data_IF_678071737308
#
_entry.id   IF_678071737308
#
_cell.length_a   1.000
_cell.length_b   1.000
_cell.length_c   1.000
_cell.angle_alpha   90.00
_cell.angle_beta   90.00
_cell.angle_gamma   90.00
#
_symmetry.space_group_name_H-M   'P 1'
#
loop_
_entity.id
_entity.type
_entity.pdbx_description
1 polymer ?
#
# COMPACT_ATOMS: atom_id res chain seq x y z
N UNK A 1 -13.81 0.06 14.73
CA UNK A 1 -12.24 0.79 14.59
C UNK A 1 -12.09 1.72 16.13
N UNK A 2 -11.47 1.48 17.04
CA UNK A 2 -11.08 2.11 18.28
C UNK A 2 -10.92 3.22 17.69
N UNK A 3 -11.65 4.59 18.42
CA UNK A 3 -11.26 5.86 18.51
C UNK A 3 -9.76 5.53 19.03
N UNK A 4 -8.42 6.47 18.32
CA UNK A 4 -7.29 7.00 18.44
C UNK A 4 -7.02 8.36 18.96
N UNK A 5 -6.30 8.64 19.67
CA UNK A 5 -6.01 10.33 20.07
C UNK A 5 -5.15 10.82 18.46
N UNK A 6 -6.00 11.66 18.99
CA UNK A 6 -5.77 13.03 17.15
C UNK A 6 -4.00 13.22 17.59
N UNK A 7 -3.19 12.45 16.84
CA UNK A 7 -1.77 12.72 16.53
C UNK A 7 -1.35 13.12 14.84
N UNK A 8 -1.21 14.55 14.25
CA UNK A 8 -0.76 14.88 13.23
C UNK A 8 0.51 15.56 13.24
N UNK A 9 1.77 15.27 12.87
CA UNK A 9 2.68 16.22 12.29
C UNK A 9 2.24 17.60 11.87
N UNK A 10 2.82 18.59 11.63
CA UNK A 10 2.43 19.57 11.07
C UNK A 10 2.61 19.63 9.68
N UNK A 11 1.41 19.81 9.21
CA UNK A 11 1.02 19.92 7.58
C UNK A 11 1.78 20.90 6.99
N UNK A 12 2.58 20.88 5.76
CA UNK A 12 3.89 21.73 5.19
C UNK A 12 2.84 22.63 4.68
N UNK A 13 1.82 22.83 4.03
CA UNK A 13 0.71 23.27 3.12
C UNK A 13 -0.19 24.03 3.60
N UNK A 14 0.19 23.89 5.25
CA UNK A 14 -1.09 24.72 6.33
C UNK A 14 -0.30 26.38 6.66
N UNK A 15 -0.73 27.37 6.86
CA UNK A 15 -0.23 28.45 7.53
C UNK A 15 -0.84 28.39 9.23
N UNK A 16 -0.92 27.56 9.77
CA UNK A 16 -1.71 27.14 11.44
C UNK A 16 -1.70 25.56 11.25
N UNK A 17 -1.68 25.66 12.73
CA UNK A 17 -1.42 24.14 13.66
C UNK A 17 -2.42 24.21 14.70
N UNK A 18 -2.94 22.98 14.60
CA UNK A 18 -3.55 22.51 16.03
C UNK A 18 -2.15 22.43 16.85
N UNK A 19 -2.17 22.59 18.34
CA UNK A 19 -1.52 21.96 19.44
C UNK A 19 -2.86 21.40 20.48
N UNK A 20 -2.58 20.25 20.89
CA UNK A 20 -3.67 20.44 22.35
C UNK A 20 -2.71 19.58 23.53
N UNK A 21 -2.94 20.33 24.49
CA UNK A 21 -2.68 19.80 26.01
C UNK A 21 -2.93 18.52 26.10
N UNK A 22 -1.90 17.58 26.44
CA UNK A 22 -1.41 16.14 25.99
C UNK A 22 -2.93 15.34 26.91
N UNK A 23 -3.16 16.23 28.21
CA UNK A 23 -4.56 15.68 28.54
C UNK A 23 -5.85 16.10 28.20
N UNK A 24 -6.02 16.70 27.03
CA UNK A 24 -7.18 17.23 26.15
C UNK A 24 -6.94 16.45 24.77
N UNK A 25 -6.12 15.85 24.25
CA UNK A 25 -6.00 15.18 22.54
C UNK A 25 -7.50 14.46 23.06
N UNK A 26 -8.16 15.15 21.83
CA UNK A 26 -9.74 14.57 21.48
C UNK A 26 -9.70 13.05 21.13
N UNK A 27 -10.05 11.81 20.83
CA UNK A 27 -10.53 10.93 20.69
C UNK A 27 -11.27 11.00 18.66
N UNK A 28 -10.50 10.40 17.55
CA UNK A 28 -10.43 10.61 16.46
C UNK A 28 -11.26 9.46 16.10
N UNK A 29 -12.82 9.42 16.19
CA UNK A 29 -13.35 8.69 15.23
C UNK A 29 -13.33 8.48 14.03
N UNK A 30 -14.19 7.50 13.59
CA UNK A 30 -13.85 7.58 11.99
C UNK A 30 -15.16 8.61 10.80
N UNK A 31 -14.78 9.22 9.84
CA UNK A 31 -15.49 9.80 9.31
C UNK A 31 -15.18 10.27 7.50
N UNK A 32 -16.85 9.99 7.01
CA UNK A 32 -16.30 9.63 5.84
C UNK A 32 -16.75 10.98 5.22
N UNK A 33 -16.05 11.48 4.23
CA UNK A 33 -15.88 12.83 3.45
C UNK A 33 -16.47 12.59 1.94
N UNK A 34 -17.10 12.79 1.23
CA UNK A 34 -17.57 13.29 0.06
C UNK A 34 -16.06 13.74 -1.27
N UNK A 35 -15.72 13.17 -2.06
CA UNK A 35 -14.71 13.65 -2.70
C UNK A 35 -15.43 14.20 -4.06
N UNK A 36 -14.75 15.41 -4.76
CA UNK A 36 -15.56 16.36 -5.65
C UNK A 36 -14.53 15.99 -6.58
N UNK A 37 -13.65 15.35 -6.95
CA UNK A 37 -13.25 14.98 -8.06
C UNK A 37 -13.54 14.95 -9.73
N UNK A 38 -13.18 15.88 -10.51
CA UNK A 38 -13.24 15.47 -11.76
C UNK A 38 -13.16 15.14 -13.06
N UNK A 39 -11.72 14.05 -12.45
CA UNK A 39 -11.24 12.72 -12.90
C UNK A 39 -11.07 11.49 -12.07
N UNK A 40 -10.85 10.38 -12.22
CA UNK A 40 -10.45 9.65 -11.70
C UNK A 40 -8.85 8.92 -12.17
N UNK A 41 -8.86 8.61 -13.60
CA UNK A 41 -7.37 8.63 -13.92
C UNK A 41 -6.39 9.69 -13.41
N UNK A 42 -5.20 9.10 -12.60
CA UNK A 42 -4.39 9.61 -12.31
C UNK A 42 -2.96 9.28 -13.05
N UNK A 43 -2.23 10.07 -13.60
CA UNK A 43 -1.09 9.47 -14.87
C UNK A 43 0.31 9.93 -13.83
N UNK A 44 1.39 8.79 -14.21
CA UNK A 44 2.35 9.18 -14.05
C UNK A 44 3.36 9.17 -15.18
N UNK A 45 4.63 9.11 -14.44
CA UNK A 45 5.71 9.59 -15.41
C UNK A 45 7.25 9.08 -14.77
N UNK A 46 7.00 8.09 -13.70
CA UNK A 46 8.30 7.98 -13.05
C UNK A 46 9.14 6.72 -13.82
N UNK A 47 10.18 6.88 -13.43
CA UNK A 47 11.02 5.70 -14.58
C UNK A 47 10.89 4.26 -13.52
N UNK A 48 10.59 4.47 -12.40
CA UNK A 48 10.73 3.51 -11.29
C UNK A 48 9.51 2.59 -11.16
N UNK A 49 8.80 2.92 -12.19
CA UNK A 49 7.15 1.60 -12.35
C UNK A 49 6.21 1.58 -13.22
N UNK A 50 6.50 0.44 -13.59
CA UNK A 50 5.92 -0.24 -14.83
C UNK A 50 4.67 0.10 -15.37
N UNK A 51 4.11 1.46 -14.90
CA UNK A 51 2.57 1.59 -15.30
C UNK A 51 2.27 2.85 -15.59
N UNK A 52 1.27 3.38 -16.22
CA UNK A 52 0.85 4.64 -16.58
C UNK A 52 0.36 5.64 -15.62
N UNK A 53 -0.80 4.58 -15.57
CA UNK A 53 -2.44 5.03 -15.24
C UNK A 53 -2.62 4.45 -13.73
N UNK A 54 -3.17 4.83 -12.79
CA UNK A 54 -3.71 4.63 -11.94
C UNK A 54 -4.85 4.98 -11.69
N UNK A 55 -6.00 4.53 -10.80
CA UNK A 55 -7.25 4.36 -9.47
C UNK A 55 -7.22 4.51 -8.32
N UNK A 56 -7.40 5.34 -7.49
CA UNK A 56 -7.37 5.19 -6.08
C UNK A 56 -9.03 6.14 -5.87
N UNK A 57 -9.86 4.99 -5.49
CA UNK A 57 -11.50 5.27 -5.36
C UNK A 57 -11.86 5.81 -4.11
N UNK A 58 -10.29 6.07 -2.78
CA UNK A 58 -10.28 6.88 -2.21
C UNK A 58 -9.58 7.12 -1.95
N UNK A 59 -9.23 8.58 -0.96
CA UNK A 59 -8.04 9.07 0.23
C UNK A 59 -8.15 8.60 1.66
N UNK A 60 -6.70 8.28 2.14
CA UNK A 60 -6.61 7.71 3.40
C UNK A 60 -6.70 6.17 3.35
N UNK A 61 -6.46 5.81 4.58
CA UNK A 61 -6.34 4.23 4.65
C UNK A 61 -7.01 3.96 6.07
N UNK A 62 -7.57 3.11 6.07
CA UNK A 62 -8.30 2.27 7.37
C UNK A 62 -7.09 1.66 8.10
N UNK A 63 -5.80 0.57 7.36
CA UNK A 63 -5.18 -0.25 7.46
C UNK A 63 -3.87 0.45 8.50
N UNK A 64 -3.97 2.09 8.89
CA UNK A 64 -3.33 3.20 9.60
C UNK A 64 -2.23 2.55 9.89
N UNK A 65 -0.92 1.96 8.67
CA UNK A 65 -0.02 1.36 8.95
C UNK A 65 1.29 2.58 9.34
N UNK A 66 1.95 2.36 10.22
CA UNK A 66 3.23 3.08 10.71
C UNK A 66 3.49 3.87 9.50
N UNK A 67 4.04 3.30 8.58
CA UNK A 67 5.77 3.76 7.08
C UNK A 67 4.44 3.73 6.08
N UNK A 68 3.32 4.29 6.02
CA UNK A 68 2.11 4.51 4.95
C UNK A 68 3.01 5.53 3.98
N UNK A 69 3.80 5.07 2.80
CA UNK A 69 4.21 6.56 2.02
C UNK A 69 2.95 7.40 1.35
N UNK A 70 1.76 7.22 1.59
CA UNK A 70 0.48 7.61 1.11
C UNK A 70 -0.07 8.73 1.75
N UNK A 71 0.19 9.23 2.95
CA UNK A 71 -0.18 10.00 4.37
C UNK A 71 0.01 11.26 3.61
N UNK A 72 0.80 11.40 2.81
CA UNK A 72 1.21 13.22 2.40
C UNK A 72 -0.29 13.68 1.55
N UNK A 73 -1.00 12.80 0.79
CA UNK A 73 -1.77 12.82 0.43
C UNK A 73 -2.80 13.87 0.51
N UNK A 74 -3.17 13.32 1.91
CA UNK A 74 -4.20 14.14 2.93
C UNK A 74 -3.87 15.84 2.99
N UNK A 75 -2.47 16.01 3.11
CA UNK A 75 -1.79 16.78 3.37
C UNK A 75 -2.36 18.10 2.31
N UNK A 76 -2.05 17.65 0.67
CA UNK A 76 -3.09 18.66 -0.37
C UNK A 76 -4.33 18.67 0.12
N UNK A 77 -4.91 17.88 0.97
CA UNK A 77 -6.09 18.46 1.41
C UNK A 77 -6.69 19.44 2.40
N UNK A 78 -5.51 19.85 3.17
CA UNK A 78 -5.52 20.78 4.54
C UNK A 78 -5.61 19.86 5.89
N UNK A 79 -5.42 18.42 5.33
CA UNK A 79 -5.50 17.68 6.79
C UNK A 79 -4.47 17.03 7.32
N UNK A 80 -4.31 16.48 7.69
CA UNK A 80 -2.89 15.82 8.53
C UNK A 80 -2.08 14.37 8.34
N UNK A 81 -1.51 14.44 8.10
CA UNK A 81 -0.78 13.01 7.83
C UNK A 81 -0.98 11.77 8.73
N UNK A 82 -1.01 11.88 9.97
CA UNK A 82 -0.99 11.30 11.03
C UNK A 82 -2.89 10.40 11.28
N UNK A 83 -3.21 10.73 12.19
CA UNK A 83 -4.69 10.21 12.48
C UNK A 83 -5.66 10.76 11.93
N UNK A 84 -5.44 11.82 10.46
CA UNK A 84 -6.25 11.93 9.88
C UNK A 84 -6.22 11.37 8.79
N UNK A 85 -5.23 11.23 7.70
CA UNK A 85 -5.05 9.98 7.29
C UNK A 85 -5.73 8.93 7.26
N UNK A 86 -5.73 8.03 8.66
CA UNK A 86 -6.01 6.75 9.38
C UNK A 86 -7.55 7.43 9.11
N UNK A 87 -8.05 8.16 9.67
CA UNK A 87 -9.47 8.13 9.98
C UNK A 87 -10.91 9.17 9.13
N UNK A 88 -9.84 9.87 8.55
CA UNK A 88 -10.93 10.87 7.53
C UNK A 88 -10.41 10.26 6.20
N UNK A 89 -11.75 9.34 6.02
CA UNK A 89 -11.54 9.11 4.42
C UNK A 89 -12.49 9.68 3.64
N UNK A 90 -11.84 9.82 2.54
CA UNK A 90 -12.06 10.85 1.57
C UNK A 90 -12.67 9.99 0.20
N UNK A 91 -14.20 9.82 -0.02
CA UNK A 91 -14.49 8.94 -0.74
C UNK A 91 -14.92 9.63 -2.09
N UNK A 92 -14.57 8.92 -3.33
CA UNK A 92 -14.97 9.23 -4.39
C UNK A 92 -16.29 8.17 -5.08
N UNK A 93 -17.57 8.43 -4.89
CA UNK A 93 -18.90 7.89 -5.13
C UNK A 93 -19.14 8.30 -6.59
N UNK A 94 -18.75 8.95 -7.42
CA UNK A 94 -18.56 9.33 -8.84
C UNK A 94 -17.61 8.40 -9.32
N UNK A 95 -15.93 7.70 -8.59
CA UNK A 95 -15.41 7.49 -9.39
C UNK A 95 -15.86 6.28 -10.69
N UNK A 96 -16.74 5.22 -10.57
CA UNK A 96 -17.25 4.28 -11.99
C UNK A 96 -17.43 5.61 -12.88
N UNK A 97 -18.54 6.33 -12.73
CA UNK A 97 -19.26 6.96 -13.89
C UNK A 97 -17.79 7.84 -14.34
N UNK A 98 -16.65 8.30 -13.52
CA UNK A 98 -16.05 9.21 -14.22
C UNK A 98 -14.86 8.50 -14.49
N UNK A 99 -14.67 7.10 -14.81
CA UNK A 99 -13.66 5.96 -14.96
C UNK A 99 -14.59 6.02 -16.77
N UNK A 100 -15.79 5.34 -16.45
CA UNK A 100 -16.59 4.92 -17.98
C UNK A 100 -15.89 6.10 -18.66
N UNK A 101 -16.25 7.31 -18.51
CA UNK A 101 -16.01 8.45 -19.12
C UNK A 101 -14.75 8.05 -19.80
N UNK A 102 -13.78 8.33 -19.02
CA UNK A 102 -12.49 8.70 -18.93
C UNK A 102 -12.28 7.10 -20.16
N UNK A 103 -12.70 5.78 -20.51
CA UNK A 103 -12.48 4.65 -21.04
C UNK A 103 -13.05 5.08 -22.09
N UNK A 104 -14.18 5.78 -22.42
CA UNK A 104 -14.94 5.84 -23.23
C UNK A 104 -14.41 6.81 -24.80
N UNK A 105 -13.48 7.10 -24.42
CA UNK A 105 -12.29 8.77 -25.11
C UNK A 105 -11.72 7.22 -26.32
N UNK A 106 -12.31 7.89 -27.60
CA UNK A 106 -11.29 7.47 -29.09
C UNK A 106 -10.00 7.14 -28.58
N UNK A 107 -9.02 7.62 -27.47
CA UNK A 107 -7.86 8.27 -27.35
C UNK A 107 -7.26 6.98 -26.35
N UNK A 108 -8.23 6.66 -25.70
CA UNK A 108 -7.80 5.34 -24.82
C UNK A 108 -7.31 3.74 -25.75
N UNK A 109 -6.11 3.91 -25.05
CA UNK A 109 -5.59 2.70 -25.87
C UNK A 109 -5.46 1.22 -24.50
N UNK A 110 -6.37 1.07 -23.74
CA UNK A 110 -6.34 0.14 -22.94
C UNK A 110 -4.68 -0.12 -22.13
N UNK A 111 -4.34 1.05 -21.74
CA UNK A 111 -3.09 0.85 -20.75
C UNK A 111 -3.55 0.16 -19.46
N UNK A 112 -2.74 -0.55 -19.09
CA UNK A 112 -3.07 -1.18 -17.66
C UNK A 112 -3.21 -0.07 -16.56
N UNK A 113 -4.12 -0.25 -15.83
CA UNK A 113 -4.68 0.77 -14.61
C UNK A 113 -4.36 -0.33 -13.59
N UNK A 114 -3.29 0.88 -12.77
CA UNK A 114 -3.34 0.41 -11.00
C UNK A 114 -3.92 0.73 -9.65
N UNK A 115 -4.95 0.21 -9.50
CA UNK A 115 -5.56 -0.02 -8.24
C UNK A 115 -4.78 -0.04 -6.68
N UNK A 116 -5.26 0.66 -5.65
CA UNK A 116 -4.92 0.94 -4.59
C UNK A 116 -3.13 1.29 -5.03
N UNK A 117 -2.51 2.65 -5.56
CA UNK A 117 -1.70 2.74 -5.56
C UNK A 117 -1.01 3.67 -4.65
N UNK A 118 -2.23 4.50 -3.78
CA UNK A 118 -1.90 5.45 -2.70
C UNK A 118 -3.06 5.61 -1.53
N UNK A 119 -3.72 3.92 -1.55
CA UNK A 119 -4.52 4.01 -0.36
C UNK A 119 -5.09 1.97 -0.75
N UNK A 120 -5.54 1.34 0.39
CA UNK A 120 -6.22 0.27 -0.13
C UNK A 120 -7.60 0.33 -0.50
N UNK A 121 -7.96 -0.05 -1.64
CA UNK A 121 -9.39 0.52 -2.41
C UNK A 121 -10.25 -0.60 -1.82
N UNK A 122 -10.02 -1.83 -0.95
CA UNK A 122 -10.22 -2.78 -0.01
C UNK A 122 -10.93 -2.29 1.19
N UNK A 123 -10.42 -1.25 1.53
CA UNK A 123 -10.02 -1.07 3.00
C UNK A 123 -11.92 -1.03 3.57
N UNK A 124 -12.12 -1.56 5.00
CA UNK A 124 -13.26 -2.06 5.46
C UNK A 124 -14.95 -0.80 4.69
N UNK A 125 -14.42 0.01 4.35
CA UNK A 125 -16.02 1.16 3.70
C UNK A 125 -16.39 0.02 2.41
N UNK A 126 -15.16 -0.38 1.56
CA UNK A 126 -15.42 -0.80 0.57
C UNK A 126 -16.47 -2.52 0.47
N UNK A 127 -16.65 -2.54 1.75
CA UNK A 127 -17.85 -3.83 2.16
C UNK A 127 -19.16 -3.59 1.55
N UNK A 128 -19.27 -1.94 1.71
CA UNK A 128 -20.69 -1.24 2.09
C UNK A 128 -20.62 -0.33 0.34
N UNK A 129 -19.99 0.08 -0.01
CA UNK A 129 -19.87 1.16 -0.64
C UNK A 129 -19.30 0.82 -2.19
N UNK A 130 -18.51 -0.69 -2.39
CA UNK A 130 -18.44 -1.62 -3.82
C UNK A 130 -18.18 -0.14 -4.83
N UNK A 131 -17.43 0.53 -4.42
CA UNK A 131 -17.00 1.49 -5.54
C UNK A 131 -15.88 1.06 -6.34
N UNK A 132 -15.19 0.30 -5.72
CA UNK A 132 -13.72 -0.14 -6.10
C UNK A 132 -14.31 -1.41 -7.32
N UNK A 133 -15.32 -2.43 -6.82
CA UNK A 133 -15.99 -3.13 -7.55
C UNK A 133 -16.72 -3.08 -8.92
N UNK A 134 -17.76 -1.44 -9.03
CA UNK A 134 -17.84 -1.14 -9.79
C UNK A 134 -16.47 -0.48 -11.00
N UNK A 135 -15.58 -0.02 -10.59
CA UNK A 135 -14.73 0.37 -11.53
C UNK A 135 -13.80 -0.57 -12.01
N UNK A 136 -13.82 -1.92 -11.19
CA UNK A 136 -13.02 -2.93 -12.13
C UNK A 136 -14.23 -3.54 -12.95
N UNK A 137 -14.94 -3.64 -12.67
CA UNK A 137 -16.63 -4.17 -13.57
C UNK A 137 -16.45 -3.32 -14.94
N UNK A 138 -16.21 -2.17 -15.13
CA UNK A 138 -16.17 -0.96 -15.86
C UNK A 138 -14.81 -1.40 -16.34
N UNK A 139 -13.59 -2.13 -16.32
CA UNK A 139 -12.45 -2.16 -16.59
C UNK A 139 -13.11 -3.38 -17.46
N UNK A 140 -13.16 -4.24 -17.17
CA UNK A 140 -13.82 -5.89 -17.74
C UNK A 140 -14.77 -5.20 -18.92
N UNK A 141 -15.50 -4.59 -19.11
CA UNK A 141 -16.35 -3.82 -20.25
C UNK A 141 -15.54 -3.32 -21.08
N UNK A 142 -14.93 -2.33 -21.05
CA UNK A 142 -13.65 -1.56 -21.46
C UNK A 142 -12.49 -2.41 -22.05
N UNK A 143 -12.45 -4.05 -21.72
CA UNK A 143 -11.11 -4.30 -21.71
C UNK A 143 -9.59 -3.85 -21.52
N UNK A 144 -9.80 -3.32 -20.28
CA UNK A 144 -8.89 -2.04 -19.86
C UNK A 144 -7.97 -3.02 -18.59
N UNK A 145 -6.44 -3.61 -18.88
CA UNK A 145 -5.67 -4.26 -17.92
C UNK A 145 -5.73 -4.02 -16.88
N UNK A 146 -5.50 -4.86 -15.64
CA UNK A 146 -5.57 -4.25 -14.44
C UNK A 146 -4.64 -4.82 -13.54
N UNK A 147 -3.69 -4.27 -12.54
CA UNK A 147 -3.38 -4.70 -11.54
C UNK A 147 -3.98 -4.05 -10.20
N UNK A 148 -3.79 -4.57 -9.36
CA UNK A 148 -4.76 -4.64 -7.86
C UNK A 148 -3.58 -4.85 -6.59
N UNK A 149 -3.28 -3.82 -6.03
CA UNK A 149 -2.13 -4.46 -4.38
C UNK A 149 -3.42 -4.12 -3.54
N UNK A 150 -3.52 -5.15 -2.49
CA UNK A 150 -4.22 -5.26 -1.53
C UNK A 150 -3.92 -5.82 -0.08
N UNK A 151 -3.75 -5.02 0.71
CA UNK A 151 -3.40 -5.93 2.12
C UNK A 151 -4.85 -6.75 2.64
N UNK A 152 -5.78 -6.12 2.24
CA UNK A 152 -7.26 -6.15 2.47
C UNK A 152 -7.80 -7.89 2.43
N UNK A 153 -8.40 -8.66 3.33
CA UNK A 153 -9.34 -10.00 2.77
C UNK A 153 -10.36 -9.47 2.13
N UNK A 154 -10.66 -8.39 2.08
CA UNK A 154 -12.16 -8.61 1.19
C UNK A 154 -12.37 -8.46 -0.25
N UNK A 155 -10.57 -8.68 -1.01
CA UNK A 155 -10.62 -8.65 -2.39
C UNK A 155 -10.90 -9.88 -2.88
N UNK A 156 -11.33 -11.05 -2.03
CA UNK A 156 -11.87 -12.38 -2.20
C UNK A 156 -13.60 -12.24 -2.21
N UNK A 157 -14.15 -11.22 -2.04
CA UNK A 157 -15.25 -10.86 -2.41
C UNK A 157 -15.78 -10.47 -4.23
N UNK A 158 -14.69 -9.81 -4.89
CA UNK A 158 -14.65 -9.76 -6.33
C UNK A 158 -13.29 -10.49 -7.41
N UNK A 159 -13.31 -11.80 -6.69
CA UNK A 159 -12.72 -13.28 -7.35
C UNK A 159 -13.65 -13.14 -8.69
N UNK A 160 -15.00 -13.24 -8.64
CA UNK A 160 -16.14 -13.32 -10.13
C UNK A 160 -15.65 -12.30 -10.92
N UNK A 161 -15.20 -10.95 -10.76
CA UNK A 161 -14.91 -10.06 -11.12
C UNK A 161 -13.17 -9.89 -11.51
N UNK A 162 -12.39 -10.14 -11.30
CA UNK A 162 -10.98 -10.88 -11.41
C UNK A 162 -10.93 -11.98 -12.42
N UNK A 163 -11.80 -12.49 -12.36
CA UNK A 163 -11.60 -13.75 -13.52
C UNK A 163 -11.73 -13.28 -14.58
N UNK A 164 -13.32 -12.45 -15.01
CA UNK A 164 -13.78 -11.31 -15.64
C UNK A 164 -13.07 -10.72 -16.23
N UNK A 165 -12.00 -9.86 -15.88
CA UNK A 165 -10.58 -9.19 -16.33
C UNK A 165 -9.54 -9.59 -16.86
N UNK A 166 -9.17 -11.34 -15.96
CA UNK A 166 -8.05 -11.98 -16.85
C UNK A 166 -8.84 -12.26 -17.82
N UNK A 167 -9.91 -13.01 -18.39
CA UNK A 167 -10.38 -13.61 -19.45
C UNK A 167 -10.77 -12.39 -20.60
N UNK A 168 -10.80 -11.32 -20.22
CA UNK A 168 -11.50 -10.55 -20.96
C UNK A 168 -9.86 -9.16 -21.46
N UNK A 169 -8.72 -9.05 -20.41
CA UNK A 169 -8.07 -8.25 -20.74
C UNK A 169 -6.49 -8.74 -20.22
N UNK A 170 -6.51 -8.90 -18.61
CA UNK A 170 -5.28 -9.13 -17.86
C UNK A 170 -5.74 -8.80 -16.73
N UNK A 171 -5.32 -9.41 -15.76
CA UNK A 171 -5.55 -8.80 -14.48
C UNK A 171 -4.58 -9.84 -13.65
N UNK A 172 -3.67 -8.74 -12.60
CA UNK A 172 -3.03 -9.25 -11.63
C UNK A 172 -2.86 -9.02 -10.28
N UNK A 173 -3.01 -9.59 -9.59
CA UNK A 173 -3.14 -9.08 -7.96
C UNK A 173 -2.23 -9.55 -6.76
N UNK A 174 -1.60 -8.58 -6.24
CA UNK A 174 -0.28 -8.51 -5.19
C UNK A 174 -1.36 -8.00 -3.79
N UNK A 175 -1.23 -9.44 -3.29
CA UNK A 175 -0.80 -9.44 -1.98
C UNK A 175 0.35 -8.90 -0.57
N UNK A 176 0.00 -7.67 0.36
CA UNK A 176 1.17 -7.16 0.69
C UNK A 176 1.21 -7.86 1.92
N UNK A 177 2.32 -8.36 2.21
CA UNK A 177 2.26 -9.14 3.56
C UNK A 177 3.95 -8.89 3.74
N UNK A 178 4.58 -7.38 4.26
CA UNK A 178 5.93 -7.49 4.84
C UNK A 178 6.01 -8.45 6.28
N UNK A 179 5.21 -8.92 6.81
CA UNK A 179 5.80 -9.36 7.97
C UNK A 179 4.88 -10.57 8.21
N UNK A 180 5.56 -11.48 8.95
CA UNK A 180 4.82 -12.98 8.95
C UNK A 180 4.66 -12.55 10.60
N UNK A 181 5.21 -12.37 11.73
CA UNK A 181 4.87 -12.13 13.00
C UNK A 181 3.52 -11.54 13.16
N UNK A 182 2.88 -12.05 13.91
CA UNK A 182 1.23 -11.14 13.81
C UNK A 182 1.78 -10.13 14.85
N UNK A 183 2.42 -10.27 16.03
CA UNK A 183 2.72 -9.38 17.08
C UNK A 183 3.04 -7.95 16.54
N UNK A 184 4.33 -8.12 15.56
CA UNK A 184 5.05 -7.59 14.93
C UNK A 184 3.86 -6.65 13.74
N UNK A 185 2.92 -7.37 12.90
CA UNK A 185 2.49 -7.11 12.11
C UNK A 185 1.26 -5.90 12.71
N UNK A 186 0.63 -6.64 13.77
CA UNK A 186 -0.33 -5.55 14.96
C UNK A 186 0.27 -4.20 15.23
N UNK A 187 1.75 -4.27 15.39
CA UNK A 187 2.31 -3.01 16.49
C UNK A 187 2.27 -2.35 14.79
N UNK A 188 2.71 -2.89 14.01
CA UNK A 188 2.80 -1.69 12.63
C UNK A 188 1.26 -1.42 11.38
N UNK A 189 0.68 -2.48 11.67
CA UNK A 189 -0.41 -2.51 10.90
C UNK A 189 -1.92 -2.51 11.45
N UNK A 190 -1.94 -1.90 12.56
CA UNK A 190 -2.67 -2.29 13.29
C UNK A 190 -4.63 -2.93 12.93
N UNK A 191 -4.76 -2.17 11.71
CA UNK A 191 -6.26 -2.59 11.37
C UNK A 191 -6.22 -3.28 10.72
N UNK A 192 -4.95 -3.32 9.60
CA UNK A 192 -4.75 -4.67 8.65
C UNK A 192 -4.79 -6.00 9.03
N UNK A 193 -5.43 -7.13 8.14
CA UNK A 193 -6.00 -9.09 8.47
C UNK A 193 -4.45 -9.23 8.87
N UNK A 194 -4.62 -10.46 9.91
CA UNK A 194 -3.21 -10.80 10.30
C UNK A 194 -2.07 -11.35 9.22
N UNK A 195 -0.82 -11.57 9.33
CA UNK A 195 -0.21 -12.74 7.96
C UNK A 195 -0.73 -13.87 7.68
N UNK A 196 -1.89 -14.62 8.75
CA UNK A 196 -2.07 -15.46 8.53
C UNK A 196 -3.31 -15.11 7.33
N UNK A 197 -4.27 -14.57 7.77
CA UNK A 197 -5.57 -14.11 6.92
C UNK A 197 -4.90 -13.80 5.84
N UNK A 198 -4.06 -13.14 5.43
CA UNK A 198 -3.57 -12.66 4.17
C UNK A 198 -3.09 -13.71 2.92
N UNK A 199 -2.34 -14.81 3.77
CA UNK A 199 -1.70 -15.66 3.34
C UNK A 199 -2.77 -16.61 2.96
N UNK A 200 -4.13 -16.91 3.77
CA UNK A 200 -5.14 -17.57 3.04
C UNK A 200 -6.28 -17.11 2.14
N UNK A 201 -5.90 -15.57 2.22
CA UNK A 201 -6.60 -14.75 0.97
C UNK A 201 -5.32 -15.16 -0.46
N UNK A 202 -3.95 -15.58 -0.08
CA UNK A 202 -3.43 -15.90 -1.34
C UNK A 202 -3.46 -16.76 -1.37
N UNK A 203 -3.71 -17.66 -0.98
CA UNK A 203 -4.56 -19.48 -1.43
C UNK A 203 -5.75 -19.45 -1.81
N UNK A 204 -6.74 -18.98 -1.26
CA UNK A 204 -8.03 -18.44 -1.78
C UNK A 204 -7.92 -18.03 -3.57
N UNK A 205 -7.21 -16.93 -3.59
CA UNK A 205 -7.17 -16.73 -5.16
C UNK A 205 -6.33 -17.25 -5.94
N UNK A 206 -5.17 -17.94 -5.48
CA UNK A 206 -4.57 -18.98 -6.23
C UNK A 206 -5.59 -19.84 -6.64
N UNK A 207 -6.53 -20.30 -6.12
CA UNK A 207 -7.18 -21.49 -5.94
C UNK A 207 -8.32 -21.57 -7.27
N UNK A 208 -8.80 -20.05 -7.14
CA UNK A 208 -9.69 -19.74 -8.02
C UNK A 208 -9.03 -19.71 -9.62
N UNK A 209 -7.75 -19.43 -9.67
CA UNK A 209 -6.79 -19.60 -11.16
C UNK A 209 -6.42 -18.22 -11.57
N UNK A 210 -6.38 -17.46 -10.30
CA UNK A 210 -5.74 -16.19 -10.52
C UNK A 210 -4.15 -15.94 -10.44
N UNK A 211 -3.54 -15.40 -11.02
CA UNK A 211 -2.01 -14.75 -11.42
C UNK A 211 -2.07 -14.08 -9.55
N UNK A 212 -1.18 -14.17 -8.72
CA UNK A 212 -1.14 -13.53 -7.32
C UNK A 212 0.14 -13.36 -7.22
N UNK A 213 0.80 -12.54 -6.64
CA UNK A 213 2.09 -12.05 -6.54
C UNK A 213 1.94 -11.76 -4.90
N UNK A 214 3.03 -11.83 -3.95
CA UNK A 214 3.21 -11.17 -2.84
C UNK A 214 3.87 -10.23 -2.71
N UNK A 215 3.78 -9.07 -2.39
CA UNK A 215 4.57 -7.65 -1.81
C UNK A 215 4.90 -7.97 -0.71
N UNK A 216 6.29 -8.08 -0.75
CA UNK A 216 7.25 -7.98 0.91
C UNK A 216 7.61 -6.56 0.66
N UNK A 217 6.15 -5.62 1.27
CA UNK A 217 6.95 -4.19 0.79
C UNK A 217 6.19 -3.60 2.08
N UNK A 218 6.90 -2.67 3.33
CA UNK A 218 7.96 -2.20 3.26
C UNK A 218 9.43 -3.56 3.72
N UNK A 219 10.61 -3.84 3.26
CA UNK A 219 11.72 -3.83 4.01
C UNK A 219 11.71 -3.02 4.61
N UNK A 220 11.74 -3.38 5.85
CA UNK A 220 12.68 -2.52 7.41
C UNK A 220 13.68 -3.14 7.65
N UNK A 221 15.17 -1.95 7.70
CA UNK A 221 16.10 -2.56 8.15
C UNK A 221 16.12 -2.80 9.21
N UNK A 222 16.67 -4.11 10.23
CA UNK A 222 16.54 -4.88 11.34
C UNK A 222 15.28 -5.15 11.80
N UNK A 223 14.33 -5.67 11.25
CA UNK A 223 13.45 -6.13 11.25
C UNK A 223 13.53 -7.00 10.03
N UNK A 224 13.31 -6.65 8.87
CA UNK A 224 12.65 -7.64 7.81
C UNK A 224 13.71 -8.75 7.51
N UNK A 225 15.13 -8.93 8.20
CA UNK A 225 15.45 -10.31 7.81
C UNK A 225 15.47 -11.47 8.86
N UNK A 226 14.59 -11.25 9.68
CA UNK A 226 13.97 -12.31 10.49
C UNK A 226 12.48 -12.87 10.02
N UNK A 227 12.00 -11.81 8.86
CA UNK A 227 10.31 -11.57 8.11
C UNK A 227 10.75 -12.16 6.98
N UNK A 228 11.68 -12.09 6.02
CA UNK A 228 11.16 -12.35 4.95
C UNK A 228 11.07 -13.53 4.30
N UNK A 229 11.99 -14.36 4.84
CA UNK A 229 12.05 -15.84 4.30
C UNK A 229 10.89 -16.61 5.21
N UNK A 230 10.35 -16.35 6.12
CA UNK A 230 8.78 -16.78 6.46
C UNK A 230 8.09 -16.69 5.74
N UNK A 231 7.88 -15.33 5.20
CA UNK A 231 7.10 -14.70 4.58
C UNK A 231 6.72 -15.54 2.95
N UNK A 232 8.17 -15.47 2.53
CA UNK A 232 8.16 -15.88 1.04
C UNK A 232 7.92 -17.64 1.22
N UNK A 233 8.34 -18.61 2.47
CA UNK A 233 8.41 -19.96 2.25
C UNK A 233 6.44 -19.76 2.87
N UNK A 234 5.61 -19.13 3.28
CA UNK A 234 4.38 -19.17 3.14
C UNK A 234 3.73 -18.67 1.94
N UNK A 235 4.06 -17.82 1.43
CA UNK A 235 3.12 -17.52 0.22
C UNK A 235 3.91 -18.06 -1.23
N UNK A 236 5.18 -19.26 -1.15
CA UNK A 236 5.44 -20.21 -1.86
C UNK A 236 4.35 -21.48 -1.12
N UNK A 237 4.02 -21.77 -0.44
CA UNK A 237 3.04 -22.55 0.15
C UNK A 237 1.68 -22.21 0.17
N UNK A 238 1.41 -21.43 -0.43
CA UNK A 238 -0.19 -20.62 -0.24
C UNK A 238 -0.12 -20.54 -1.91
N UNK A 239 0.99 -21.09 -2.94
CA UNK A 239 0.78 -20.99 -4.38
C UNK A 239 1.22 -19.68 -5.20
N UNK A 240 1.65 -18.54 -4.46
CA UNK A 240 2.34 -17.26 -5.18
C UNK A 240 2.80 -17.87 -5.99
N UNK A 241 2.91 -16.83 -6.96
CA UNK A 241 3.72 -17.15 -8.73
C UNK A 241 5.10 -16.16 -7.97
N UNK A 242 4.84 -15.22 -7.81
CA UNK A 242 6.14 -13.98 -8.13
C UNK A 242 6.12 -13.13 -6.13
N UNK A 243 7.15 -12.56 -6.07
CA UNK A 243 7.70 -11.93 -4.70
C UNK A 243 8.62 -10.61 -5.31
N UNK A 244 8.01 -9.46 -4.66
CA UNK A 244 8.81 -8.12 -4.77
C UNK A 244 8.82 -7.44 -3.36
N UNK A 245 10.06 -6.56 -3.41
CA UNK A 245 9.99 -6.12 -2.46
C UNK A 245 10.94 -4.51 -2.61
N UNK A 246 10.51 -4.07 -0.90
CA UNK A 246 10.48 -2.24 -1.50
C UNK A 246 10.93 -2.32 -0.46
N UNK A 247 12.58 -1.03 -0.02
CA UNK A 247 12.89 -0.42 0.91
C UNK A 247 12.10 0.22 1.70
N UNK A 248 11.72 0.12 3.04
CA UNK A 248 11.23 1.38 3.70
C UNK A 248 11.06 2.98 3.09
N UNK A 249 10.44 3.82 2.93
CA UNK A 249 11.06 5.26 2.13
C UNK A 249 9.59 5.75 3.44
N UNK A 250 10.41 6.57 4.05
CA UNK A 250 10.17 8.18 4.68
C UNK A 250 10.02 9.19 3.56
N UNK A 251 9.05 8.94 3.12
CA UNK A 251 9.10 10.94 2.08
C UNK A 251 7.92 11.49 3.62
N UNK A 252 8.83 12.94 3.39
CA UNK A 252 7.69 14.33 4.04
C UNK A 252 7.54 14.23 5.20
N UNK A 253 6.37 14.01 5.56
CA UNK A 253 5.91 14.24 7.33
C UNK A 253 5.41 12.61 7.33
N UNK A 254 6.01 11.37 6.96
CA UNK A 254 6.14 10.10 6.64
C UNK A 254 7.08 9.78 7.97
N UNK A 255 8.21 10.77 8.02
CA UNK A 255 9.01 10.16 8.55
C UNK A 255 8.43 10.48 10.01
N UNK A 256 8.24 11.58 10.48
CA UNK A 256 7.31 12.00 12.06
C UNK A 256 6.57 10.90 12.43
N UNK A 257 5.43 10.50 11.60
CA UNK A 257 4.53 9.79 12.03
C UNK A 257 5.11 8.17 12.39
N UNK A 258 6.34 7.50 11.24
CA UNK A 258 6.69 6.56 11.40
C UNK A 258 7.59 6.45 12.65
N UNK A 259 8.30 7.31 12.97
CA UNK A 259 9.29 7.78 13.64
C UNK A 259 9.22 6.97 15.46
N UNK A 260 7.69 8.58 15.44
CA UNK A 260 7.04 7.98 16.69
C UNK A 260 6.14 6.69 17.40
N UNK A 261 5.51 5.95 15.81
CA UNK A 261 5.04 4.94 16.13
C UNK A 261 5.51 3.74 16.37
N UNK A 262 7.04 3.98 15.36
CA UNK A 262 8.14 2.67 15.90
C UNK A 262 9.04 3.04 17.22
N UNK A 263 9.17 4.33 17.84
CA UNK A 263 9.59 4.50 19.34
C UNK A 263 8.61 3.88 20.00
N UNK A 264 7.33 4.15 19.88
CA UNK A 264 6.26 3.36 21.06
C UNK A 264 5.80 1.64 20.44
N UNK A 265 6.02 1.60 19.30
CA UNK A 265 5.41 0.36 19.00
C UNK A 265 6.79 -0.78 19.28
N UNK A 266 7.99 -0.43 19.02
CA UNK A 266 9.35 -1.23 19.12
C UNK A 266 10.35 -0.49 19.66
N UNK A 267 10.16 0.01 20.92
CA UNK A 267 11.29 0.84 21.90
C UNK A 267 13.06 0.36 21.23
N UNK A 268 12.90 -1.13 21.66
CA UNK A 268 14.09 -1.37 22.11
C UNK A 268 14.61 -1.62 20.63
N UNK A 269 14.02 -2.07 19.66
CA UNK A 269 14.75 -1.64 17.84
C UNK A 269 14.76 0.04 17.02
N UNK A 270 13.70 0.90 17.96
CA UNK A 270 13.78 1.91 16.53
C UNK A 270 14.46 2.13 16.52
N UNK A 271 15.96 3.08 17.25
CA UNK A 271 16.90 3.56 17.21
C UNK A 271 17.81 2.87 15.86
N UNK A 272 17.74 1.69 16.03
CA UNK A 272 18.61 0.50 15.36
C UNK A 272 18.06 0.63 13.89
N UNK A 273 16.25 0.65 13.32
CA UNK A 273 15.86 0.40 12.80
C UNK A 273 15.67 2.04 11.76
N UNK A 274 15.69 3.06 12.60
CA UNK A 274 16.40 4.44 11.70
C UNK A 274 17.88 4.58 11.02
N UNK A 275 19.13 4.20 12.38
CA UNK A 275 20.22 4.16 11.63
C UNK A 275 20.43 3.57 10.56
N UNK A 276 19.68 2.20 10.29
CA UNK A 276 19.97 0.80 9.50
C UNK A 276 19.09 1.91 8.14
N UNK A 277 18.01 2.05 8.11
CA UNK A 277 17.35 3.35 7.55
C UNK A 277 18.49 4.61 6.71
N UNK A 278 19.20 4.67 7.64
CA UNK A 278 19.96 6.17 7.22
C UNK A 278 20.89 5.52 6.42
N UNK A 279 21.74 4.45 6.91
CA UNK A 279 22.70 3.99 5.78
C UNK A 279 22.26 3.52 4.23
N UNK A 280 20.95 2.48 4.44
CA UNK A 280 20.57 2.70 3.22
C UNK A 280 20.36 3.58 2.40
N UNK A 281 19.96 4.69 2.38
CA UNK A 281 19.58 5.96 2.36
C UNK A 281 20.48 7.41 2.55
N UNK A 282 22.01 6.67 2.60
CA UNK A 282 23.07 7.78 2.16
C UNK A 282 23.40 8.67 3.08
N UNK A 283 22.38 8.34 4.40
CA UNK A 283 22.41 9.64 5.98
C UNK A 283 20.99 10.00 5.93
N UNK A 284 20.31 9.77 5.09
CA UNK A 284 19.24 10.49 5.02
C UNK A 284 17.60 9.26 5.30
N UNK A 285 16.83 9.53 5.84
CA UNK A 285 15.63 8.47 6.27
C UNK A 285 14.63 8.21 4.75
N UNK A 286 15.02 9.34 3.80
CA UNK A 286 14.60 9.04 2.66
C UNK A 286 15.20 9.71 1.80
N UNK A 287 15.22 8.91 0.42
CA UNK A 287 16.20 9.78 -0.81
C UNK A 287 14.99 9.42 -2.51
N UNK A 288 14.63 10.47 -2.48
CA UNK A 288 13.85 10.67 -3.53
C UNK A 288 14.00 10.14 -5.18
N UNK A 289 15.49 10.17 -4.93
CA UNK A 289 16.32 9.41 -6.61
C UNK A 289 15.56 8.80 -6.87
N UNK A 290 15.60 8.77 -8.74
CA UNK A 290 15.09 7.34 -9.55
C UNK A 290 15.70 6.49 -9.42
N UNK A 291 15.45 5.07 -9.63
CA UNK A 291 16.53 3.97 -9.47
C UNK A 291 17.04 3.90 -7.79
N UNK A 292 17.19 4.56 -6.71
CA UNK A 292 17.59 4.11 -5.46
C UNK A 292 16.11 4.19 -4.42
N UNK A 293 15.49 5.47 -4.85
CA UNK A 293 13.72 5.38 -4.09
C UNK A 293 13.49 4.35 -3.53
N UNK A 294 13.20 2.65 -4.64
CA UNK A 294 13.24 1.98 -3.98
C UNK A 294 13.52 0.92 -3.18
N UNK A 295 14.79 0.99 -3.59
CA UNK A 295 16.04 0.14 -3.10
C UNK A 295 17.12 0.01 -2.08
N UNK A 296 17.15 1.45 -1.90
CA UNK A 296 18.21 1.99 -1.20
C UNK A 296 19.50 1.91 -1.83
N UNK A 297 20.45 2.09 -1.57
CA UNK A 297 22.02 2.23 -1.63
C UNK A 297 22.68 1.86 -0.75
N UNK A 298 24.13 1.50 -1.32
CA UNK A 298 25.34 1.07 0.08
C UNK A 298 24.70 -0.85 0.30
N UNK A 299 26.28 -1.13 0.87
CA UNK A 299 26.07 -2.53 1.14
C UNK A 299 24.82 -2.89 1.68
N UNK A 300 24.46 -2.46 3.07
CA UNK A 300 23.45 -2.93 3.42
C UNK A 300 22.41 -3.69 2.43
N UNK A 301 22.09 -2.56 2.20
CA UNK A 301 20.67 -2.59 1.02
C UNK A 301 20.88 -3.18 -0.15
N UNK A 302 22.32 -3.60 -0.43
CA UNK A 302 22.42 -4.42 -1.72
C UNK A 302 21.96 -6.04 -1.11
N UNK A 303 22.93 -6.36 0.51
CA UNK A 303 23.04 -7.50 0.79
C UNK A 303 21.79 -8.09 1.31
N UNK A 304 20.83 -6.89 1.42
CA UNK A 304 19.05 -7.33 2.07
C UNK A 304 18.55 -7.59 0.91
N UNK A 305 18.87 -6.56 -0.13
CA UNK A 305 17.55 -7.49 -1.62
C UNK A 305 18.78 -8.44 -2.10
N UNK A 306 19.72 -8.99 -2.39
CA UNK A 306 20.49 -9.78 -2.96
C UNK A 306 19.94 -11.59 -1.92
N UNK A 307 20.11 -11.12 -0.32
CA UNK A 307 19.46 -11.91 -0.05
C UNK A 307 17.91 -12.69 0.13
N UNK A 308 17.24 -11.28 -0.36
CA UNK A 308 15.79 -11.57 -0.40
C UNK A 308 15.51 -12.16 -1.72
N UNK A 309 15.95 -11.98 -2.71
CA UNK A 309 15.91 -12.36 -4.43
C UNK A 309 16.59 -13.59 -4.36
N UNK A 310 17.55 -13.84 -3.69
CA UNK A 310 17.75 -15.60 -3.99
C UNK A 310 17.26 -16.41 -3.02
N UNK A 311 16.52 -16.25 -1.93
CA UNK A 311 15.59 -16.71 -1.19
C UNK A 311 14.24 -16.90 -1.91
N UNK A 312 13.77 -15.79 -2.82
CA UNK A 312 12.69 -16.17 -3.17
C UNK A 312 12.70 -16.75 -4.66
N UNK A 313 14.09 -16.77 -5.26
CA UNK A 313 14.25 -17.55 -6.35
C UNK A 313 14.23 -19.34 -5.70
N UNK A 314 15.13 -19.26 -4.93
CA UNK A 314 15.12 -20.68 -4.05
C UNK A 314 13.92 -21.40 -4.18
N UNK A 315 12.81 -20.91 -3.42
CA UNK A 315 11.44 -20.98 -3.59
C UNK A 315 11.11 -21.29 -4.62
N UNK A 316 11.58 -21.15 -5.68
CA UNK A 316 10.74 -21.03 -7.12
C UNK A 316 9.83 -19.57 -7.28
N UNK A 317 9.29 -18.53 -6.65
CA UNK A 317 9.11 -17.10 -6.85
C UNK A 317 9.74 -16.41 -7.51
N UNK A 318 9.20 -16.26 -8.80
CA UNK A 318 9.92 -14.79 -9.83
C UNK A 318 10.09 -13.44 -9.09
N UNK A 319 11.02 -13.05 -8.23
CA UNK A 319 11.21 -12.04 -8.22
C UNK A 319 11.12 -11.11 -8.57
N UNK A 320 10.60 -10.04 -8.41
CA UNK A 320 9.95 -8.93 -9.71
C UNK A 320 10.39 -7.37 -8.66
N UNK A 321 10.81 -6.30 -9.77
CA UNK A 321 11.14 -5.01 -8.98
C UNK A 321 9.53 -3.82 -9.72
N UNK A 322 8.61 -4.62 -10.23
CA UNK A 322 7.62 -3.49 -10.93
C UNK A 322 6.37 -4.40 -10.85
N UNK A 323 5.08 -4.25 -10.94
CA UNK A 323 3.98 -4.52 -11.00
C UNK A 323 3.61 -4.76 -12.93
N UNK A 324 4.62 -4.87 -13.76
CA UNK A 324 4.34 -5.21 -14.92
C UNK A 324 4.05 -6.31 -15.54
#
# INVERSE_FOLDING_TARGET
MRSLPVHNPPNPFASTRVEYDEELVPDAGYTLLDDASKSILSKNSSPDIGFTYSVNPYRGCMHACAYCYARPGHEYLGMGAGTDFDRKIVVKREAPRLLREALSKRSWKRERVIFSGVTDCYQAVEKELRITRECLEICAEFRTPVGLISKSALVERDIDVFLELQKRAGFHVSVSLPFFDAELARALEPYAPSPERRLRTVERLVAAGLDVSVNVAPLIPGVSESEYARVLHGAHQAGARSASGILLRLPGSVAAVCETRIREALPGRAEKILRRLREAHGGSLYRSDWGTRHRGGGNYAGMLFSLFEAKARELGLEPHHDMR
#
